data_IF_926926443016
#
_entry.id   IF_926926443016
#
_cell.length_a   1.000
_cell.length_b   1.000
_cell.length_c   1.000
_cell.angle_alpha   90.00
_cell.angle_beta   90.00
_cell.angle_gamma   90.00
#
_symmetry.space_group_name_H-M   'P 1'
#
loop_
_entity.id
_entity.type
_entity.pdbx_description
1 polymer ?
#
# COMPACT_ATOMS: atom_id res chain seq x y z
N UNK A 1 -19.42 14.49 3.95
CA UNK A 1 -17.94 13.48 4.78
C UNK A 1 -17.04 12.97 3.62
N UNK A 2 -16.37 13.40 3.27
CA UNK A 2 -15.33 12.56 3.02
C UNK A 2 -14.60 11.78 3.80
N UNK A 3 -15.07 10.70 4.15
CA UNK A 3 -13.99 9.81 5.02
C UNK A 3 -12.53 9.76 3.79
N UNK A 4 -11.38 10.19 4.47
CA UNK A 4 -10.32 9.86 3.89
C UNK A 4 -10.55 8.21 3.94
N UNK A 5 -10.45 7.55 2.40
CA UNK A 5 -10.15 6.16 2.60
C UNK A 5 -8.93 5.72 2.99
N UNK A 6 -8.93 4.88 3.42
CA UNK A 6 -7.73 4.43 4.24
C UNK A 6 -7.32 2.71 3.50
N UNK A 7 -6.48 2.23 2.54
CA UNK A 7 -6.83 1.03 2.55
C UNK A 7 -5.78 -0.02 3.29
N UNK A 8 -6.59 -1.30 3.71
CA UNK A 8 -5.67 -2.21 4.70
C UNK A 8 -4.50 -2.81 3.10
N UNK A 9 -3.19 -3.59 4.00
CA UNK A 9 -2.42 -3.90 3.16
C UNK A 9 -2.97 -5.02 2.06
N UNK A 10 -4.07 -5.96 2.61
CA UNK A 10 -4.70 -6.69 1.74
C UNK A 10 -4.98 -5.84 0.74
N UNK A 11 -6.03 -4.93 0.66
CA UNK A 11 -6.92 -4.15 -0.01
C UNK A 11 -5.96 -3.67 -0.87
N UNK A 12 -4.63 -2.82 -0.76
CA UNK A 12 -3.36 -2.30 -1.43
C UNK A 12 -2.95 -3.17 -2.34
N UNK A 13 -2.43 -4.68 -1.56
CA UNK A 13 -2.05 -5.32 -2.66
C UNK A 13 -2.93 -6.23 -3.96
N UNK A 14 -4.51 -6.11 -3.50
CA UNK A 14 -5.47 -6.51 -4.45
C UNK A 14 -5.18 -5.53 -5.56
N UNK A 15 -5.51 -3.57 -5.32
CA UNK A 15 -5.12 -3.02 -5.72
C UNK A 15 -3.81 -2.54 -7.11
N UNK A 16 -2.75 -3.35 -6.67
CA UNK A 16 -1.37 -3.27 -7.17
C UNK A 16 -1.70 -4.63 -8.08
N UNK A 17 -2.44 -5.85 -7.79
CA UNK A 17 -2.70 -6.61 -8.47
C UNK A 17 -1.24 -7.81 -8.20
N UNK A 18 -0.37 -7.75 -7.15
CA UNK A 18 0.19 -8.76 -5.92
C UNK A 18 -0.43 -9.58 -4.52
N UNK A 19 0.59 -10.40 -4.44
CA UNK A 19 -0.27 -11.27 -3.13
C UNK A 19 0.30 -9.82 -2.12
N UNK A 20 -0.11 -10.16 -0.95
CA UNK A 20 0.29 -9.65 -0.02
C UNK A 20 0.94 -9.53 0.82
N UNK A 21 2.06 -10.89 0.67
CA UNK A 21 2.90 -11.23 1.23
C UNK A 21 4.62 -10.51 -0.08
N UNK A 22 3.85 -10.43 -1.08
CA UNK A 22 5.20 -9.79 -2.12
C UNK A 22 4.89 -8.16 -1.59
N UNK A 23 3.50 -7.61 -0.90
CA UNK A 23 3.45 -5.97 -0.50
C UNK A 23 4.72 -5.83 0.63
N UNK A 24 4.48 -6.89 1.80
CA UNK A 24 5.35 -6.92 2.62
C UNK A 24 6.68 -7.47 2.49
N UNK A 25 7.25 -8.09 1.38
CA UNK A 25 8.64 -8.35 0.50
C UNK A 25 9.10 -6.57 0.24
N UNK A 26 8.47 -6.15 -0.36
CA UNK A 26 8.72 -5.15 -1.00
C UNK A 26 9.24 -4.03 -0.18
N UNK A 27 8.53 -3.96 0.86
CA UNK A 27 8.60 -2.62 2.27
C UNK A 27 9.60 -3.14 2.77
N UNK A 28 10.02 -4.45 3.08
CA UNK A 28 11.51 -4.79 4.01
C UNK A 28 12.12 -5.10 2.84
N UNK A 29 12.52 -5.22 1.44
CA UNK A 29 13.49 -4.73 0.75
C UNK A 29 13.56 -3.20 0.19
N UNK A 30 12.69 -2.62 1.30
CA UNK A 30 13.04 -0.97 1.03
C UNK A 30 12.25 -0.72 -0.56
N UNK A 31 12.16 -1.46 -1.67
CA UNK A 31 11.71 -1.01 -2.80
C UNK A 31 10.75 0.19 -2.72
N UNK A 32 9.51 -0.57 -1.81
CA UNK A 32 7.94 0.08 -1.27
C UNK A 32 8.67 1.39 -0.04
N UNK A 33 8.28 2.52 -0.35
CA UNK A 33 8.40 2.60 1.81
C UNK A 33 7.27 2.00 2.22
N UNK A 34 7.99 2.19 3.65
CA UNK A 34 7.09 1.63 4.69
C UNK A 34 5.66 2.82 5.27
N UNK A 35 4.46 1.48 5.19
CA UNK A 35 3.25 2.67 4.89
C UNK A 35 3.24 2.98 6.42
N UNK A 36 1.90 3.80 6.71
CA UNK A 36 1.37 4.17 7.54
C UNK A 36 0.82 3.57 8.91
N UNK A 37 1.27 3.79 9.96
CA UNK A 37 0.40 2.67 10.65
C UNK A 37 -0.81 3.12 11.68
N UNK A 38 -1.70 3.05 11.39
CA UNK A 38 -3.00 3.58 12.43
C UNK A 38 -2.45 3.43 13.64
N UNK A 39 -2.29 4.62 14.44
CA UNK A 39 -2.31 4.34 16.14
C UNK A 39 -3.45 3.85 16.85
N UNK A 40 -4.45 3.45 16.56
CA UNK A 40 -5.26 2.84 17.29
C UNK A 40 -5.80 0.89 17.29
N UNK A 41 -4.98 0.70 16.09
CA UNK A 41 -5.16 -0.96 15.72
C UNK A 41 -3.83 -1.39 15.51
N UNK A 42 -3.08 -0.34 15.18
CA UNK A 42 -1.15 -1.08 14.75
C UNK A 42 -1.63 -1.43 12.99
N UNK A 43 -2.43 -1.15 12.49
CA UNK A 43 -2.56 -1.80 10.85
C UNK A 43 -2.15 -1.14 10.22
N UNK A 44 -1.47 -1.39 9.26
CA UNK A 44 -0.94 -0.67 7.87
C UNK A 44 -2.04 -0.36 6.86
N UNK A 45 -1.87 1.22 7.26
CA UNK A 45 -3.21 1.90 6.18
C UNK A 45 -2.11 2.59 4.93
N UNK A 46 -2.54 2.36 3.90
CA UNK A 46 -2.15 3.42 2.68
C UNK A 46 -3.54 4.23 2.09
N UNK A 47 -3.40 5.28 1.59
CA UNK A 47 -3.69 6.00 0.78
C UNK A 47 -4.29 6.33 -0.64
N UNK A 48 -5.12 6.46 -1.33
CA UNK A 48 -5.21 6.05 -2.82
C UNK A 48 -4.02 6.76 -3.52
N UNK A 49 -3.44 7.90 -3.24
CA UNK A 49 -1.78 8.77 -3.50
C UNK A 49 -0.69 7.33 -3.16
N UNK A 50 -0.65 7.25 -2.29
CA UNK A 50 0.32 5.79 -1.77
C UNK A 50 0.29 4.83 -2.89
N UNK A 51 -0.80 4.35 -3.30
CA UNK A 51 -1.15 2.88 -3.78
C UNK A 51 -0.68 3.30 -5.68
N UNK A 52 -1.46 4.53 -5.64
CA UNK A 52 -0.57 5.34 -7.18
C UNK A 52 0.76 5.12 -7.34
N UNK A 53 1.79 5.94 -6.30
CA UNK A 53 2.73 5.86 -6.18
C UNK A 53 3.60 4.34 -6.07
N UNK A 54 2.78 3.82 -5.65
CA UNK A 54 3.57 2.16 -5.69
C UNK A 54 3.08 1.46 -7.06
N UNK A 55 2.13 1.66 -7.71
CA UNK A 55 1.84 1.50 -9.17
C UNK A 55 3.25 2.05 -9.80
N UNK A 56 3.21 3.77 -9.83
CA UNK A 56 4.78 3.87 -10.20
C UNK A 56 5.94 3.39 -9.95
N UNK A 57 6.11 2.82 -9.09
CA UNK A 57 7.63 2.43 -8.50
C UNK A 57 7.60 0.79 -8.73
N UNK A 58 6.19 0.24 -9.32
CA UNK A 58 6.32 -1.21 -10.13
C UNK A 58 6.77 -1.47 -11.57
N UNK A 59 6.29 0.01 -12.12
CA UNK A 59 6.84 0.18 -13.49
C UNK A 59 5.92 -0.39 -14.19
N UNK A 60 4.30 -0.64 -13.91
CA UNK A 60 3.53 -0.96 -14.51
C UNK A 60 2.19 0.55 -14.63
N UNK A 61 2.68 1.25 -15.29
CA UNK A 61 2.09 2.29 -16.33
C UNK A 61 2.00 1.78 -17.86
N UNK A 62 1.11 1.46 -18.40
CA UNK A 62 0.23 1.21 -18.98
C UNK A 62 -0.34 2.39 -19.94
#
# INVERSE_FOLDING_TARGET
>A
MNKAKYYSATEAAQFLGISKQTLIRYENKKVFPRPKRNVLNGWREYTEDEIKKLRGIMGRTR
#
